data_IF_257132141648
#
_entry.id   IF_257132141648
#
_cell.length_a   1.000
_cell.length_b   1.000
_cell.length_c   1.000
_cell.angle_alpha   90.00
_cell.angle_beta   90.00
_cell.angle_gamma   90.00
#
_symmetry.space_group_name_H-M   'P 1'
#
loop_
_entity.id
_entity.type
_entity.pdbx_description
1 polymer ?
#
# COMPACT_ATOMS: atom_id res chain seq x y z
N UNK A 1 0.37 -11.67 14.49
CA UNK A 1 1.65 -12.40 14.94
C UNK A 1 2.44 -13.22 14.19
N UNK A 2 3.90 -12.67 14.00
CA UNK A 2 4.93 -13.65 13.50
C UNK A 2 5.05 -14.85 14.35
N UNK A 3 5.27 -15.48 13.76
CA UNK A 3 5.56 -17.33 13.95
C UNK A 3 7.03 -17.52 13.52
N UNK A 4 7.55 -18.53 14.48
CA UNK A 4 8.92 -19.17 14.16
C UNK A 4 8.11 -20.70 13.92
N UNK A 5 7.24 -20.78 14.01
CA UNK A 5 6.98 -22.59 13.22
C UNK A 5 7.50 -22.67 12.13
N UNK A 6 7.39 -24.27 11.91
CA UNK A 6 7.46 -24.65 10.44
C UNK A 6 6.24 -24.55 9.43
N UNK A 7 6.29 -24.44 7.94
CA UNK A 7 5.39 -23.81 7.30
C UNK A 7 4.16 -25.24 7.54
N UNK A 8 4.68 -26.23 7.75
CA UNK A 8 3.40 -27.81 7.59
C UNK A 8 3.01 -27.52 9.27
N UNK A 9 3.62 -26.87 10.48
CA UNK A 9 3.19 -26.66 12.07
C UNK A 9 1.83 -25.50 11.23
N UNK A 10 1.96 -24.57 10.72
CA UNK A 10 1.23 -23.45 10.52
C UNK A 10 -0.18 -24.15 9.59
N UNK A 11 0.21 -25.03 8.61
CA UNK A 11 -0.46 -25.58 7.76
C UNK A 11 -1.58 -26.34 8.59
N UNK A 12 -1.26 -26.87 9.35
CA UNK A 12 -1.87 -27.88 10.25
C UNK A 12 -3.00 -26.91 10.97
N UNK A 13 -2.61 -25.84 11.76
CA UNK A 13 -2.92 -25.20 12.38
C UNK A 13 -4.19 -23.88 12.15
N UNK A 14 -3.95 -23.72 10.55
CA UNK A 14 -4.78 -22.94 9.85
C UNK A 14 -6.04 -23.99 9.37
N UNK A 15 -5.27 -25.56 8.98
CA UNK A 15 -6.73 -26.59 8.60
C UNK A 15 -7.53 -26.57 10.17
N UNK A 16 -7.04 -26.85 10.75
CA UNK A 16 -7.66 -26.91 12.21
C UNK A 16 -8.64 -25.69 12.81
N UNK A 17 -8.15 -24.76 12.20
CA UNK A 17 -9.15 -23.67 12.39
C UNK A 17 -10.39 -23.55 11.28
N UNK A 18 -9.99 -24.15 10.19
CA UNK A 18 -11.42 -24.11 9.51
C UNK A 18 -12.05 -24.74 9.86
N UNK A 19 -12.23 -25.79 10.57
CA UNK A 19 -12.87 -26.90 11.18
C UNK A 19 -13.99 -26.32 12.21
N UNK A 20 -13.66 -24.93 12.73
CA UNK A 20 -14.58 -24.62 13.66
C UNK A 20 -15.56 -23.73 13.36
N UNK A 21 -15.77 -23.08 12.28
CA UNK A 21 -16.98 -22.68 12.10
C UNK A 21 -17.72 -23.29 10.22
N UNK A 22 -18.60 -23.68 10.03
CA UNK A 22 -18.52 -24.00 8.93
C UNK A 22 -19.24 -23.00 8.02
N UNK A 23 -19.76 -21.94 8.23
CA UNK A 23 -19.84 -20.62 8.06
C UNK A 23 -18.42 -19.57 7.38
N UNK A 24 -17.72 -20.04 7.95
CA UNK A 24 -16.01 -19.09 7.92
C UNK A 24 -14.95 -19.81 7.26
N UNK A 25 -14.70 -19.31 6.18
CA UNK A 25 -13.47 -20.26 5.39
C UNK A 25 -11.95 -19.37 5.42
N UNK A 26 -11.18 -19.97 5.83
CA UNK A 26 -9.84 -19.40 5.99
C UNK A 26 -8.90 -19.89 4.79
N UNK A 27 -8.79 -19.03 3.59
CA UNK A 27 -8.04 -19.59 2.47
C UNK A 27 -6.41 -18.96 2.99
N UNK A 28 -5.42 -19.43 2.43
CA UNK A 28 -4.20 -18.94 2.77
C UNK A 28 -3.34 -19.22 1.59
N UNK A 29 -2.43 -18.81 1.08
CA UNK A 29 -1.70 -18.95 0.03
C UNK A 29 -0.16 -18.33 0.74
N UNK A 30 1.07 -18.95 0.03
CA UNK A 30 2.39 -18.41 0.38
C UNK A 30 2.68 -18.11 -0.69
N UNK A 31 3.04 -16.63 -0.40
CA UNK A 31 3.76 -15.92 -1.73
C UNK A 31 4.51 -15.07 -1.41
N UNK A 32 5.82 -14.59 -1.93
CA UNK A 32 6.49 -13.48 -2.15
C UNK A 32 6.17 -12.25 -1.50
N UNK A 33 5.08 -12.12 -2.05
CA UNK A 33 4.40 -10.76 -2.01
C UNK A 33 2.73 -10.77 -1.45
N UNK A 34 2.09 -10.11 -0.64
CA UNK A 34 0.59 -10.14 -0.73
C UNK A 34 -0.06 -8.32 -0.61
N UNK A 35 -1.19 -8.17 -1.02
CA UNK A 35 -1.63 -6.72 -1.14
C UNK A 35 -2.58 -6.86 0.10
N UNK A 36 -2.47 -5.85 0.56
CA UNK A 36 -3.59 -6.06 2.05
C UNK A 36 -3.82 -4.35 2.12
N UNK A 37 -4.85 -3.40 2.16
CA UNK A 37 -5.31 -2.63 2.42
C UNK A 37 -4.50 -1.34 1.88
N UNK A 38 -4.57 -1.33 0.70
CA UNK A 38 -3.56 -0.15 -0.46
C UNK A 38 -2.04 -0.49 -0.03
N UNK A 39 -1.61 -1.76 1.04
CA UNK A 39 -0.18 -1.89 0.87
C UNK A 39 0.09 -3.09 0.16
N UNK A 40 1.32 -3.26 -0.30
CA UNK A 40 2.21 -4.31 -0.80
C UNK A 40 3.01 -4.40 0.07
N UNK A 41 2.74 -5.53 0.55
CA UNK A 41 4.14 -6.46 1.78
C UNK A 41 4.92 -7.62 0.41
N UNK A 42 5.79 -7.21 0.72
CA UNK A 42 6.77 -7.91 -0.05
C UNK A 42 8.00 -8.74 0.97
N UNK A 43 8.47 -9.98 1.08
CA UNK A 43 9.33 -10.78 1.76
C UNK A 43 10.72 -11.27 0.77
N UNK A 44 11.65 -9.87 1.11
CA UNK A 44 12.53 -9.97 0.02
C UNK A 44 13.70 -10.48 1.43
N UNK A 45 13.83 -11.92 0.88
CA UNK A 45 15.02 -12.77 1.92
C UNK A 45 14.91 -12.72 3.71
N UNK A 46 13.33 -13.40 3.61
CA UNK A 46 13.65 -13.32 5.29
C UNK A 46 12.72 -12.34 6.05
N UNK A 47 13.11 -10.86 5.16
CA UNK A 47 12.57 -9.28 5.26
C UNK A 47 11.54 -9.05 4.62
N UNK A 48 10.18 -8.24 5.34
CA UNK A 48 9.12 -7.89 5.45
C UNK A 48 9.64 -6.20 4.85
N UNK A 49 9.46 -6.06 3.71
CA UNK A 49 9.39 -4.62 2.86
C UNK A 49 7.98 -3.96 2.52
N UNK A 50 7.11 -3.02 2.87
CA UNK A 50 6.15 -2.44 2.71
C UNK A 50 6.25 -1.70 1.70
N UNK A 51 5.54 -1.10 0.68
CA UNK A 51 4.68 -0.41 0.02
C UNK A 51 3.25 0.12 -0.28
N UNK A 52 3.39 1.41 -1.17
CA UNK A 52 1.89 1.31 -1.35
C UNK A 52 1.59 0.74 -2.47
N UNK A 53 0.22 -0.09 -2.40
CA UNK A 53 0.04 -0.66 -3.27
C UNK A 53 -0.78 -0.02 -4.58
N UNK A 54 -0.51 0.21 -5.58
CA UNK A 54 -0.87 0.94 -7.10
C UNK A 54 -2.13 -0.17 -7.94
N UNK A 55 -3.31 -0.46 -7.59
CA UNK A 55 -3.85 -1.03 -8.55
C UNK A 55 -3.71 -0.71 -10.01
N UNK A 56 -3.32 -2.04 -11.09
CA UNK A 56 -3.22 -0.96 -12.23
C UNK A 56 -4.19 -0.87 -13.33
N UNK A 57 -5.43 -1.44 -12.78
CA UNK A 57 -6.80 -0.78 -13.34
C UNK A 57 -7.11 0.34 -13.03
N UNK A 58 -6.96 0.80 -11.54
CA UNK A 58 -6.97 2.59 -10.74
C UNK A 58 -6.57 3.71 -11.63
N UNK A 59 -7.09 4.63 -12.10
CA UNK A 59 -6.56 5.30 -12.77
C UNK A 59 -5.59 6.35 -11.58
N UNK A 60 -4.58 6.62 -12.03
CA UNK A 60 -3.32 7.49 -11.20
C UNK A 60 -4.18 9.04 -10.77
N UNK A 61 -5.19 9.37 -10.78
CA UNK A 61 -5.95 10.30 -10.70
C UNK A 61 -6.01 10.71 -9.03
N UNK A 62 -5.07 11.43 -9.14
CA UNK A 62 -4.69 12.75 -7.78
C UNK A 62 -6.05 13.81 -8.23
N UNK A 63 -6.73 14.37 -7.15
CA UNK A 63 -7.96 15.39 -7.27
C UNK A 63 -7.40 16.32 -8.55
N UNK A 64 -7.89 16.77 -9.65
CA UNK A 64 -7.15 17.61 -10.60
C UNK A 64 -7.49 19.24 -10.03
N UNK A 65 -5.84 19.82 -10.01
CA UNK A 65 -5.91 21.50 -10.26
C UNK A 65 -7.09 22.21 -10.25
N UNK A 66 -7.90 21.79 -11.56
CA UNK A 66 -8.72 22.32 -12.00
C UNK A 66 -10.09 22.40 -11.94
N UNK A 67 -10.24 21.32 -11.06
CA UNK A 67 -11.74 20.97 -10.00
C UNK A 67 -12.21 22.12 -9.37
N UNK A 68 -13.44 22.56 -9.16
CA UNK A 68 -13.91 23.58 -7.95
C UNK A 68 -14.02 23.30 -6.89
N UNK A 69 -13.08 22.89 -6.38
CA UNK A 69 -12.59 22.33 -4.84
C UNK A 69 -11.48 23.86 -3.86
N UNK A 70 -11.81 24.02 -2.98
CA UNK A 70 -10.98 24.90 -1.99
C UNK A 70 -9.71 24.88 -2.15
N UNK A 71 -8.35 25.41 -2.01
CA UNK A 71 -7.21 25.57 -1.93
C UNK A 71 -6.39 24.24 -0.67
N UNK A 72 -7.62 24.09 0.55
CA UNK A 72 -7.40 23.57 1.57
C UNK A 72 -6.97 21.80 1.36
N UNK A 73 -7.82 21.53 0.52
CA UNK A 73 -8.54 20.39 -0.34
C UNK A 73 -7.18 20.06 -0.67
N UNK A 74 -6.69 20.50 -2.14
CA UNK A 74 -5.62 20.14 -3.05
C UNK A 74 -4.26 20.33 -2.17
N UNK A 75 -3.88 21.30 -1.31
CA UNK A 75 -3.24 21.05 -0.16
C UNK A 75 -3.25 19.43 0.34
N UNK A 76 -4.02 19.45 1.17
CA UNK A 76 -4.20 17.88 1.86
C UNK A 76 -4.21 16.72 0.84
N UNK A 77 -4.49 16.56 0.04
CA UNK A 77 -4.50 15.98 -1.21
C UNK A 77 -3.13 15.89 -1.32
N UNK A 78 -2.10 16.57 -1.33
CA UNK A 78 -0.72 16.27 -1.38
C UNK A 78 -0.50 15.72 -0.07
N UNK A 79 -0.26 16.42 0.93
CA UNK A 79 0.05 16.10 2.56
C UNK A 79 -0.23 14.96 3.29
N UNK A 80 -1.44 14.19 2.73
CA UNK A 80 -2.00 12.90 2.99
C UNK A 80 -1.40 12.20 2.16
N UNK A 81 -0.95 12.10 0.72
CA UNK A 81 -0.64 11.41 0.27
C UNK A 81 1.35 11.10 0.47
N UNK A 82 1.96 11.83 0.52
CA UNK A 82 3.08 12.20 1.37
C UNK A 82 3.23 11.54 2.44
N UNK A 83 2.59 11.44 3.42
CA UNK A 83 2.06 10.78 5.02
C UNK A 83 1.62 9.77 5.03
N UNK A 84 1.07 9.11 4.28
CA UNK A 84 0.92 7.59 3.69
C UNK A 84 1.95 6.84 3.06
N UNK A 85 3.16 7.61 2.26
CA UNK A 85 3.89 7.25 1.96
C UNK A 85 5.29 7.19 2.86
N UNK A 86 5.20 7.83 3.96
CA UNK A 86 6.19 8.02 5.48
C UNK A 86 5.69 6.90 5.99
N UNK A 87 4.38 6.46 6.30
CA UNK A 87 3.89 5.57 7.44
C UNK A 87 3.82 3.97 6.09
N UNK A 88 3.99 4.18 5.75
CA UNK A 88 3.74 2.84 4.92
C UNK A 88 5.01 1.93 4.09
N UNK A 89 6.16 3.19 3.62
CA UNK A 89 7.39 2.59 2.91
C UNK A 89 8.23 1.93 4.26
N UNK A 90 8.60 0.83 4.29
CA UNK A 90 9.64 0.45 4.89
C UNK A 90 11.55 1.12 5.26
N UNK A 91 11.47 1.53 3.55
CA UNK A 91 12.95 2.05 3.01
C UNK A 91 12.88 3.87 2.39
N UNK A 92 13.65 4.52 3.08
CA UNK A 92 13.72 5.66 2.70
C UNK A 92 14.05 5.88 1.40
N UNK A 93 14.55 5.33 0.26
CA UNK A 93 15.20 5.23 -1.09
C UNK A 93 14.11 5.06 -1.69
N UNK A 94 12.97 3.85 -1.06
CA UNK A 94 12.18 3.70 -2.07
C UNK A 94 10.78 4.56 -1.63
N UNK A 95 10.81 5.06 -0.53
CA UNK A 95 9.89 6.36 -0.15
C UNK A 95 10.33 7.36 -1.13
N UNK A 96 11.84 8.00 -1.74
CA UNK A 96 11.99 8.66 -2.79
C UNK A 96 11.09 8.54 -3.90
N UNK A 97 11.33 6.75 -4.43
CA UNK A 97 11.07 7.27 -5.85
C UNK A 97 9.58 7.19 -5.78
N UNK A 98 8.65 7.32 -4.46
CA UNK A 98 7.09 7.71 -4.82
C UNK A 98 6.85 8.65 -4.63
N UNK A 99 7.35 9.34 -3.62
CA UNK A 99 7.67 11.29 -3.60
C UNK A 99 7.88 11.66 -5.05
N UNK A 100 8.70 10.98 -5.81
CA UNK A 100 8.65 11.66 -7.06
C UNK A 100 7.48 11.40 -8.29
N UNK A 101 7.05 9.66 -8.02
CA UNK A 101 5.70 9.41 -8.70
C UNK A 101 4.62 9.95 -8.21
N UNK A 102 4.65 10.87 -6.48
CA UNK A 102 3.74 12.20 -6.13
C UNK A 102 3.73 13.07 -6.97
N UNK A 103 4.91 13.59 -7.24
CA UNK A 103 5.21 14.89 -7.67
C UNK A 103 4.90 15.23 -9.34
N UNK A 104 5.12 13.81 -10.02
CA UNK A 104 4.74 13.40 -11.54
C UNK A 104 3.40 13.93 -11.74
N UNK A 105 2.47 13.04 -10.86
CA UNK A 105 1.47 12.94 -10.66
C UNK A 105 0.66 14.04 -10.61
N UNK A 106 1.23 15.14 -9.74
CA UNK A 106 0.67 16.49 -9.52
C UNK A 106 0.94 17.52 -10.39
N UNK A 107 2.06 17.41 -11.65
CA UNK A 107 2.33 17.86 -12.55
C UNK A 107 1.27 17.77 -13.78
N UNK A 108 1.17 16.34 -13.78
CA UNK A 108 0.19 15.91 -14.64
C UNK A 108 -1.47 16.30 -14.37
N UNK A 109 -1.67 16.03 -13.30
CA UNK A 109 -2.70 16.97 -12.84
C UNK A 109 -3.22 18.49 -12.87
N UNK A 110 -1.64 19.09 -13.27
CA UNK A 110 -1.87 20.53 -13.30
C UNK A 110 -1.57 21.01 -12.13
N UNK A 111 -0.98 20.92 -11.38
CA UNK A 111 -1.01 21.77 -9.60
C UNK A 111 0.69 22.54 -10.41
N UNK A 112 1.00 23.47 -9.87
CA UNK A 112 1.72 24.36 -10.39
C UNK A 112 3.28 23.99 -9.33
N UNK A 113 4.55 24.23 -9.85
CA UNK A 113 5.52 23.60 -9.44
C UNK A 113 5.79 24.26 -7.55
N UNK A 114 5.01 25.27 -7.66
CA UNK A 114 5.39 26.22 -6.59
C UNK A 114 4.60 25.50 -5.02
N UNK A 115 3.81 24.34 -5.66
CA UNK A 115 3.30 23.40 -4.59
C UNK A 115 3.67 22.57 -4.77
N UNK A 116 4.70 21.96 -5.25
CA UNK A 116 5.66 20.60 -5.17
C UNK A 116 6.59 20.69 -4.60
#
# INVERSE_FOLDING_TARGET
MPSNESIENIKALLDQENEKDPNIRINYTIHESVEFLDVLIENVEGKLKTSIFRNPAAEPYILPYASDHPRHIHSNTIYTALLRGVRIYSDVHTFDHERLNIEIGLLLNGYLPKFI
#
